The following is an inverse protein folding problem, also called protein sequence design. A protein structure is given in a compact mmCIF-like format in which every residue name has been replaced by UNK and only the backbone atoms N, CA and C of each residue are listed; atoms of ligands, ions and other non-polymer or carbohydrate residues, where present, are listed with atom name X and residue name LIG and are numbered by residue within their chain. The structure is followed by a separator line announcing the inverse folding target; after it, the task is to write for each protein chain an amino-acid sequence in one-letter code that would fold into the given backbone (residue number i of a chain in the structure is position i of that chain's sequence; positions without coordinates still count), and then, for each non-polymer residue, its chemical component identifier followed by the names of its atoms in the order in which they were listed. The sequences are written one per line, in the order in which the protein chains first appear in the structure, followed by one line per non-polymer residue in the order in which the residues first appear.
data_IF_697835166826
#
_entry.id   IF_697835166826
#
_cell.length_a   1.000
_cell.length_b   1.000
_cell.length_c   1.000
_cell.angle_alpha   90.00
_cell.angle_beta   90.00
_cell.angle_gamma   90.00
#
_symmetry.space_group_name_H-M   'P 1'
#
loop_
_entity.id
_entity.type
_entity.pdbx_description
1 polymer ?
#
# COMPACT_ATOMS: atom_id res chain seq x y z
N UNK A 1 -22.87 -15.07 29.57
CA UNK A 1 -23.13 -15.67 28.62
C UNK A 1 -22.19 -14.74 27.63
N UNK A 2 -21.17 -15.06 27.14
CA UNK A 2 -20.76 -13.98 26.08
C UNK A 2 -21.32 -14.24 24.63
N UNK A 3 -21.47 -12.86 24.32
CA UNK A 3 -22.62 -13.15 22.69
C UNK A 3 -21.54 -13.14 22.13
N UNK A 4 -20.90 -14.14 21.58
CA UNK A 4 -20.53 -14.67 20.22
C UNK A 4 -20.66 -13.72 18.80
N UNK A 5 -20.10 -12.93 18.46
CA UNK A 5 -20.33 -11.82 17.52
C UNK A 5 -19.20 -12.53 16.34
N UNK A 6 -19.80 -12.40 15.36
CA UNK A 6 -19.33 -12.55 14.30
C UNK A 6 -17.84 -11.51 13.94
N UNK A 7 -16.86 -12.12 13.26
CA UNK A 7 -16.09 -11.04 12.59
C UNK A 7 -16.99 -10.19 11.06
N UNK A 8 -16.55 -8.63 11.40
CA UNK A 8 -17.15 -8.39 9.91
C UNK A 8 -16.06 -7.48 9.20
N UNK A 9 -16.48 -7.03 8.09
CA UNK A 9 -15.50 -5.65 7.34
C UNK A 9 -16.21 -4.88 7.61
N UNK A 10 -15.39 -3.44 7.98
CA UNK A 10 -16.21 -2.31 7.89
C UNK A 10 -14.98 -1.36 7.49
N UNK A 11 -15.70 0.27 7.59
CA UNK A 11 -14.42 1.22 7.07
C UNK A 11 -13.43 0.86 8.32
N UNK A 12 -12.03 1.35 8.15
CA UNK A 12 -11.57 1.80 9.03
C UNK A 12 -11.75 3.20 9.65
N UNK A 13 -11.61 3.06 10.89
CA UNK A 13 -11.09 4.61 11.59
C UNK A 13 -9.89 4.57 11.67
N UNK A 14 -9.37 5.91 11.44
CA UNK A 14 -7.92 6.14 10.80
C UNK A 14 -7.28 6.09 12.46
N UNK A 15 -8.13 6.84 13.56
CA UNK A 15 -7.66 6.80 14.81
C UNK A 15 -7.44 6.07 15.62
N UNK A 16 -8.73 5.15 15.71
CA UNK A 16 -8.64 3.76 16.49
C UNK A 16 -8.16 2.50 15.77
N UNK A 17 -8.00 2.57 14.46
CA UNK A 17 -7.50 1.12 14.03
C UNK A 17 -5.89 1.67 13.62
N UNK A 18 -5.51 2.75 13.45
CA UNK A 18 -4.18 2.87 13.15
C UNK A 18 -3.45 2.13 13.68
N UNK A 19 -3.27 2.15 15.50
CA UNK A 19 -2.23 1.17 15.79
C UNK A 19 -2.64 -0.55 15.69
N UNK A 20 -3.44 -1.02 15.65
CA UNK A 20 -3.81 -2.25 15.74
C UNK A 20 -3.33 -2.78 14.06
N UNK A 21 -3.66 -1.71 12.98
CA UNK A 21 -3.15 -1.96 11.50
C UNK A 21 -1.80 -1.90 11.15
N UNK A 22 -1.04 -1.08 11.86
CA UNK A 22 -0.07 -0.46 11.57
C UNK A 22 0.86 -2.21 12.02
N UNK A 23 0.42 -2.92 13.46
CA UNK A 23 1.00 -4.06 13.96
C UNK A 23 0.66 -5.47 12.94
N UNK A 24 -0.74 -5.36 12.64
CA UNK A 24 -0.88 -6.51 11.57
C UNK A 24 0.08 -6.59 10.12
N UNK A 25 0.16 -5.00 9.78
CA UNK A 25 1.29 -4.71 8.88
C UNK A 25 2.64 -5.50 9.23
N UNK A 26 3.22 -5.30 10.26
CA UNK A 26 4.34 -5.62 11.09
C UNK A 26 4.21 -7.15 11.30
N UNK A 27 3.18 -7.37 10.92
CA UNK A 27 3.15 -9.10 11.45
C UNK A 27 3.31 -9.90 10.16
N UNK A 28 2.43 -9.18 9.12
CA UNK A 28 2.21 -10.22 7.97
C UNK A 28 3.22 -9.46 6.81
N UNK A 29 4.38 -8.53 6.82
CA UNK A 29 5.52 -8.42 6.01
C UNK A 29 6.26 -9.90 5.70
N UNK A 30 6.50 -9.79 4.57
CA UNK A 30 7.76 -10.63 4.07
C UNK A 30 8.92 -11.54 5.18
N UNK A 31 8.90 -12.58 5.01
CA UNK A 31 9.76 -13.28 6.22
C UNK A 31 11.16 -12.29 6.77
N UNK A 32 12.01 -11.73 6.20
CA UNK A 32 13.06 -11.39 5.60
C UNK A 32 12.77 -10.11 6.60
N UNK A 33 11.82 -8.98 6.65
CA UNK A 33 11.55 -7.70 7.07
C UNK A 33 10.56 -7.69 8.26
N UNK A 34 10.32 -9.37 9.03
CA UNK A 34 9.65 -9.43 10.19
C UNK A 34 10.31 -9.01 11.37
N UNK A 35 12.04 -8.74 11.61
CA UNK A 35 13.09 -8.58 12.48
C UNK A 35 13.57 -7.44 12.29
N UNK A 36 13.94 -6.61 13.32
CA UNK A 36 14.25 -5.04 13.59
C UNK A 36 14.06 -4.82 12.96
N UNK A 37 14.70 -3.45 12.11
CA UNK A 37 14.49 -1.94 11.91
C UNK A 37 13.96 -1.79 10.57
N UNK A 38 14.04 -3.06 9.44
CA UNK A 38 12.53 -2.91 8.95
C UNK A 38 11.44 -3.03 9.25
N UNK A 39 10.96 -4.30 9.36
CA UNK A 39 9.53 -4.23 10.52
C UNK A 39 9.19 -2.68 11.02
N UNK A 40 9.87 -1.92 11.46
CA UNK A 40 9.53 -0.41 12.18
C UNK A 40 9.19 0.01 10.85
N UNK A 41 9.43 0.35 9.91
CA UNK A 41 9.53 1.15 8.65
C UNK A 41 8.33 0.89 7.46
N UNK A 42 8.14 -0.54 7.58
CA UNK A 42 7.40 -1.20 7.13
C UNK A 42 5.60 -0.53 7.13
N UNK A 43 5.39 0.05 7.87
CA UNK A 43 4.07 0.38 7.56
C UNK A 43 3.76 1.55 7.13
N UNK A 44 4.89 2.43 7.32
CA UNK A 44 5.36 3.63 6.45
C UNK A 44 5.09 3.43 5.36
N UNK A 45 5.00 2.32 4.33
CA UNK A 45 4.99 2.08 3.28
C UNK A 45 4.13 1.51 2.60
N UNK A 46 3.09 0.17 3.25
CA UNK A 46 2.38 -0.50 3.23
C UNK A 46 1.19 -0.28 3.79
N UNK A 47 1.15 0.37 4.58
CA UNK A 47 -0.68 0.83 5.63
C UNK A 47 -0.78 2.09 5.28
N UNK A 48 0.23 2.85 6.37
CA UNK A 48 0.09 4.10 6.78
C UNK A 48 -0.44 5.24 5.53
N UNK A 49 0.24 5.27 4.53
CA UNK A 49 0.22 6.32 3.25
C UNK A 49 -1.52 6.23 2.90
N UNK A 50 -1.64 4.89 2.85
CA UNK A 50 -3.39 4.46 2.71
C UNK A 50 -4.07 5.41 3.71
N UNK A 51 -4.44 4.60 4.87
CA UNK A 51 -4.91 5.33 5.95
C UNK A 51 -4.89 7.09 5.53
N UNK A 52 -3.88 7.42 5.58
CA UNK A 52 -3.90 8.83 5.39
C UNK A 52 -4.68 9.46 4.28
N UNK A 53 -3.93 9.41 2.89
CA UNK A 53 -4.59 9.67 1.62
C UNK A 53 -5.82 9.52 0.85
N UNK A 54 -6.42 8.02 1.70
CA UNK A 54 -7.23 7.53 0.90
C UNK A 54 -7.77 6.83 2.20
N UNK A 55 -8.45 7.20 3.41
CA UNK A 55 -9.23 6.82 4.05
C UNK A 55 -10.92 6.11 3.80
N UNK A 56 -10.89 6.50 2.78
CA UNK A 56 -12.62 6.43 2.27
C UNK A 56 -12.47 4.99 1.34
N UNK A 57 -11.36 4.35 1.05
CA UNK A 57 -10.92 3.05 0.38
C UNK A 57 -10.08 2.25 1.71
N UNK A 58 -10.06 2.36 2.69
CA UNK A 58 -9.57 1.66 3.50
C UNK A 58 -10.60 0.96 4.42
N UNK A 59 -10.67 -0.56 4.74
CA UNK A 59 -11.30 -1.03 5.33
C UNK A 59 -10.71 -1.93 6.59
N UNK A 60 -11.14 -2.11 8.09
CA UNK A 60 -10.78 -2.94 8.86
C UNK A 60 -11.16 -4.78 8.82
N UNK A 61 -11.05 -5.08 9.26
CA UNK A 61 -11.82 -6.65 9.43
C UNK A 61 -11.63 -6.25 11.11
N UNK A 62 -13.09 -6.37 11.65
CA UNK A 62 -13.27 -6.18 12.57
C UNK A 62 -13.76 -8.06 13.65
N UNK A 63 -13.45 -8.17 14.65
CA UNK A 63 -13.00 -9.57 15.60
C UNK A 63 -14.81 -9.75 15.92
N UNK A 64 -15.25 -8.47 15.79
CA UNK A 64 -17.05 -8.67 16.49
C UNK A 64 -16.78 -7.68 17.64
N UNK A 65 -15.99 -7.27 18.02
CA UNK A 65 -15.83 -6.94 19.62
C UNK A 65 -15.35 -5.36 19.49
N UNK A 66 -15.12 -4.70 18.45
CA UNK A 66 -14.81 -3.27 18.02
C UNK A 66 -12.67 -3.61 17.83
N UNK A 67 -11.99 -4.84 17.71
CA UNK A 67 -10.53 -4.48 17.32
C UNK A 67 -10.68 -4.91 15.80
N UNK A 68 -10.00 -4.11 15.44
CA UNK A 68 -9.18 -4.36 14.16
C UNK A 68 -8.24 -5.19 14.04
N UNK A 69 -8.69 -6.53 13.35
CA UNK A 69 -7.49 -7.69 13.29
C UNK A 69 -7.34 -7.86 11.80
N UNK A 70 -7.37 -7.08 10.69
CA UNK A 70 -7.09 -7.46 9.33
C UNK A 70 -7.67 -5.66 8.69
N UNK A 71 -6.94 -5.94 7.61
CA UNK A 71 -7.37 -4.75 6.80
C UNK A 71 -7.68 -4.94 5.52
N UNK A 72 -8.35 -3.88 4.37
CA UNK A 72 -8.19 -3.97 2.97
C UNK A 72 -7.90 -2.69 2.64
N UNK A 73 -7.10 -2.29 2.16
CA UNK A 73 -6.84 -0.61 1.28
C UNK A 73 -6.55 -0.76 -0.02
N UNK A 74 -6.83 0.47 -0.28
CA UNK A 74 -6.55 0.63 -1.90
C UNK A 74 -6.04 2.19 -1.95
N UNK A 75 -5.56 2.74 -3.05
CA UNK A 75 -5.30 3.97 -3.57
C UNK A 75 -6.31 3.90 -5.06
N UNK A 76 -7.31 4.12 -5.33
CA UNK A 76 -7.99 3.89 -6.61
C UNK A 76 -7.45 4.48 -7.61
N UNK A 77 -6.65 5.29 -7.87
CA UNK A 77 -6.02 6.30 -8.67
C UNK A 77 -4.36 6.22 -8.44
N UNK A 78 -3.26 5.52 -9.04
CA UNK A 78 -1.93 5.44 -8.55
C UNK A 78 -0.96 6.34 -8.60
N UNK A 79 -1.57 7.29 -10.34
CA UNK A 79 -0.71 8.58 -10.46
C UNK A 79 -1.12 9.61 -9.33
N UNK A 80 -2.41 9.78 -9.05
CA UNK A 80 -2.72 10.48 -8.22
C UNK A 80 -1.74 10.40 -6.38
N UNK A 81 -2.22 9.12 -5.95
CA UNK A 81 -1.80 8.71 -4.57
C UNK A 81 -0.42 8.85 -4.74
N UNK A 82 0.52 8.66 -5.99
CA UNK A 82 1.98 8.74 -5.92
C UNK A 82 2.50 10.44 -5.99
N UNK A 83 1.58 11.32 -6.92
CA UNK A 83 1.61 12.37 -6.14
C UNK A 83 1.09 13.30 -4.95
N UNK A 84 0.59 12.83 -3.89
CA UNK A 84 0.07 13.31 -2.71
C UNK A 84 0.83 12.51 -1.78
N UNK A 85 1.66 11.19 -2.33
CA UNK A 85 2.79 10.65 -1.25
C UNK A 85 3.93 11.80 -1.00
N UNK A 86 4.08 11.93 -2.61
CA UNK A 86 5.15 13.21 -2.58
C UNK A 86 5.11 14.59 -1.69
N UNK A 87 3.87 15.11 -2.34
CA UNK A 87 3.56 16.31 -2.01
C UNK A 87 3.48 16.72 -0.72
N UNK A 88 2.32 15.61 -0.07
CA UNK A 88 2.07 15.59 1.36
C UNK A 88 2.39 14.60 2.16
N UNK A 89 2.57 13.23 1.61
CA UNK A 89 2.61 12.61 2.78
C UNK A 89 4.77 12.70 3.43
N UNK A 90 5.43 12.16 2.14
CA UNK A 90 6.96 12.38 2.48
C UNK A 90 7.32 13.85 3.53
N UNK A 91 6.93 15.23 3.00
CA UNK A 91 7.60 16.15 4.41
C UNK A 91 6.65 15.91 5.54
N UNK A 92 6.00 15.17 6.33
CA UNK A 92 5.71 15.06 7.65
C UNK A 92 6.36 13.99 7.98
N UNK A 93 6.48 12.71 7.52
CA UNK A 93 7.58 11.68 7.62
C UNK A 93 8.86 12.19 8.83
N UNK A 94 9.51 12.61 7.67
CA UNK A 94 10.65 13.50 8.24
C UNK A 94 10.80 14.18 9.61
N UNK A 95 9.52 14.59 10.21
CA UNK A 95 9.05 15.13 11.39
C UNK A 95 8.86 14.34 12.30
N UNK A 96 8.03 13.34 11.76
CA UNK A 96 7.58 12.09 13.07
C UNK A 96 8.96 11.47 13.98
N UNK A 97 9.94 10.86 13.17
CA UNK A 97 11.05 9.63 13.60
C UNK A 97 12.40 10.36 13.05
N UNK A 98 13.31 10.28 13.78
CA UNK A 98 14.56 9.98 13.13
C UNK A 98 14.89 8.85 12.28
N UNK A 99 14.10 7.66 12.75
CA UNK A 99 14.11 6.79 11.93
C UNK A 99 14.03 6.77 10.34
N UNK A 100 12.77 7.69 9.88
CA UNK A 100 12.05 7.69 8.87
C UNK A 100 12.97 9.12 8.06
N UNK A 101 14.05 9.49 8.25
CA UNK A 101 15.09 10.63 7.53
C UNK A 101 14.87 9.77 6.65
N UNK A 102 15.11 10.95 5.38
CA UNK A 102 16.02 10.58 3.51
C UNK A 102 16.82 10.05 4.33
N UNK A 103 17.09 8.99 3.38
CA UNK A 103 18.48 7.82 3.48
C UNK A 103 19.11 8.79 2.31
N UNK A 104 20.67 8.39 2.08
CA UNK A 104 21.13 8.30 0.66
C UNK A 104 20.40 7.31 -0.14
N UNK A 105 20.20 8.26 -1.78
CA UNK A 105 19.38 7.53 -2.75
C UNK A 105 20.08 6.59 -3.73
N UNK A 106 21.63 7.09 -3.91
CA UNK A 106 22.52 6.38 -4.69
C UNK A 106 24.21 6.18 -4.27
N UNK A 107 24.00 4.73 -3.96
CA UNK A 107 23.50 3.83 -4.90
C UNK A 107 22.53 3.10 -4.45
N UNK A 108 21.75 2.33 -5.28
CA UNK A 108 20.78 1.43 -4.87
C UNK A 108 21.04 0.89 -3.57
N UNK A 109 20.17 0.20 -3.21
CA UNK A 109 20.68 -0.31 -1.57
C UNK A 109 20.90 -2.05 -1.60
N UNK A 110 21.77 -2.87 -1.60
CA UNK A 110 21.60 -4.20 -1.54
C UNK A 110 20.70 -4.96 -1.03
N UNK A 111 19.26 -5.09 -1.32
CA UNK A 111 18.80 -5.69 -0.59
C UNK A 111 18.86 -7.19 -0.02
N UNK A 112 20.08 -7.65 -0.43
CA UNK A 112 20.30 -9.15 0.37
C UNK A 112 21.44 -8.64 1.56
N UNK A 113 21.61 -7.18 1.99
CA UNK A 113 22.78 -6.58 2.58
C UNK A 113 22.59 -6.19 3.88
N UNK A 114 21.40 -4.71 3.45
CA UNK A 114 20.47 -3.90 4.36
C UNK A 114 19.49 -3.18 3.73
N UNK A 115 18.41 -4.40 4.01
CA UNK A 115 16.95 -4.31 4.28
C UNK A 115 16.72 -2.84 5.00
N UNK A 116 17.68 -2.32 5.35
CA UNK A 116 16.95 -1.26 5.97
C UNK A 116 16.51 -0.11 5.11
N UNK A 117 17.95 -0.09 4.66
CA UNK A 117 18.23 0.99 3.48
C UNK A 117 17.57 0.87 2.33
N UNK A 118 17.38 -0.54 2.28
CA UNK A 118 16.07 -0.66 0.91
C UNK A 118 14.92 -0.33 0.92
N UNK A 119 14.13 -0.99 2.59
CA UNK A 119 12.99 -0.37 2.88
C UNK A 119 12.93 1.55 3.07
N UNK A 120 13.89 2.03 3.47
CA UNK A 120 13.57 3.49 3.23
C UNK A 120 13.76 3.93 1.68
N UNK A 121 14.59 3.45 1.24
CA UNK A 121 14.96 4.37 -0.28
C UNK A 121 13.39 3.93 -1.02
N UNK A 122 12.92 2.79 -0.67
CA UNK A 122 11.26 2.49 -1.14
C UNK A 122 10.32 3.41 -0.57
N UNK A 123 10.48 3.84 0.42
CA UNK A 123 9.68 4.75 1.24
C UNK A 123 9.70 6.37 0.46
N UNK A 124 10.74 6.39 -0.03
CA UNK A 124 10.91 7.66 -0.66
C UNK A 124 10.98 7.89 -2.26
N UNK A 125 10.61 6.55 -2.84
CA UNK A 125 10.70 6.58 -3.86
C UNK A 125 9.30 6.00 -4.53
N UNK A 126 7.92 6.79 -4.39
CA UNK A 126 6.53 6.41 -4.64
C UNK A 126 6.50 6.16 -6.59
N UNK A 127 7.18 7.06 -7.43
CA UNK A 127 7.36 7.02 -8.55
C UNK A 127 7.63 5.05 -9.32
N UNK A 128 8.25 4.45 -8.25
CA UNK A 128 8.26 3.08 -8.52
C UNK A 128 7.10 2.43 -8.42
N UNK A 129 6.16 2.54 -7.90
CA UNK A 129 4.28 1.82 -8.23
C UNK A 129 4.38 2.61 -9.67
N UNK A 130 4.73 3.48 -10.22
CA UNK A 130 4.12 3.74 -11.89
C UNK A 130 4.47 3.10 -12.56
N UNK A 131 3.86 1.91 -13.41
CA UNK A 131 4.34 1.11 -14.56
C UNK A 131 3.43 1.54 -15.96
N UNK A 132 4.69 2.36 -16.62
CA UNK A 132 4.68 2.42 -18.15
C UNK A 132 4.43 1.73 -19.02
N UNK A 133 4.55 0.10 -18.41
CA UNK A 133 3.75 -1.03 -19.13
C UNK A 133 2.66 -1.38 -18.99
N UNK A 134 1.57 -0.79 -18.06
CA UNK A 134 0.71 -1.25 -17.51
C UNK A 134 -0.57 0.00 -17.78
N UNK A 135 -1.24 -0.20 -19.02
CA UNK A 135 -2.31 0.79 -19.69
C UNK A 135 -2.85 0.59 -18.32
N UNK A 136 -3.27 2.10 -18.54
CA UNK A 136 -4.96 2.53 -17.27
C UNK A 136 -6.36 2.10 -18.26
N UNK A 137 -6.78 1.13 -17.43
CA UNK A 137 -7.98 0.91 -17.70
C UNK A 137 -8.79 1.57 -18.99
N UNK A 138 -8.52 3.17 -18.74
CA UNK A 138 -9.63 3.68 -19.80
C UNK A 138 -8.90 4.17 -21.30
N UNK A 139 -7.45 3.54 -21.19
CA UNK A 139 -6.74 2.98 -22.37
C UNK A 139 -7.33 1.96 -23.14
N UNK A 140 -8.13 1.18 -22.43
CA UNK A 140 -9.44 0.09 -23.41
C UNK A 140 -10.09 0.58 -24.56
N UNK A 141 -9.36 0.42 -25.78
CA UNK A 141 -9.96 1.03 -26.87
C UNK A 141 -11.27 0.02 -27.41
N UNK A 142 -11.55 -1.30 -26.66
CA UNK A 142 -12.36 -1.94 -27.22
C UNK A 142 -13.29 -2.43 -25.88
N UNK A 143 -14.46 -2.07 -26.46
CA UNK A 143 -15.45 -2.92 -25.02
C UNK A 143 -15.55 -4.78 -25.23
N UNK A 144 -14.65 -4.99 -25.26
CA UNK A 144 -14.11 -6.51 -25.73
C UNK A 144 -14.82 -7.15 -24.89
N UNK A 145 -15.41 -8.48 -25.34
CA UNK A 145 -16.28 -9.59 -24.90
C UNK A 145 -15.29 -10.24 -23.70
N UNK A 146 -15.52 -10.23 -22.77
CA UNK A 146 -14.66 -11.29 -21.76
C UNK A 146 -14.42 -12.86 -22.29
N UNK A 147 -13.39 -12.71 -22.34
CA UNK A 147 -12.25 -14.08 -22.79
C UNK A 147 -11.69 -13.97 -24.04
N UNK A 148 -11.84 -12.65 -24.82
CA UNK A 148 -11.11 -12.29 -25.90
C UNK A 148 -9.72 -11.37 -25.37
N UNK A 149 -8.79 -11.54 -26.44
CA UNK A 149 -7.55 -10.60 -26.15
C UNK A 149 -7.77 -9.75 -26.58
N UNK A 150 -7.04 -8.42 -26.23
CA UNK A 150 -7.73 -6.97 -26.48
C UNK A 150 -6.48 -6.58 -26.91
N UNK A 151 -6.52 -5.07 -27.65
CA UNK A 151 -5.57 -4.41 -27.56
C UNK A 151 -5.41 -2.83 -27.05
N UNK A 152 -4.16 -2.21 -26.06
CA UNK A 152 -4.30 -1.01 -26.32
C UNK A 152 -4.34 -0.01 -27.06
N UNK A 153 -3.82 1.22 -27.12
CA UNK A 153 -3.78 2.22 -27.94
C UNK A 153 -2.62 2.27 -28.92
N UNK A 154 -1.22 1.06 -27.71
CA UNK A 154 -0.27 0.87 -28.31
C UNK A 154 0.44 -0.07 -29.39
N UNK A 155 -1.05 -0.49 -29.11
CA UNK A 155 -0.76 -2.46 -29.85
C UNK A 155 -0.66 -3.29 -28.79
N UNK A 156 -0.39 -3.08 -27.52
CA UNK A 156 0.20 -4.19 -26.32
C UNK A 156 -1.28 -5.64 -26.48
N UNK A 157 -0.84 -6.36 -26.15
CA UNK A 157 -2.13 -7.33 -26.09
C UNK A 157 -2.15 -7.60 -24.43
N UNK A 158 -3.60 -8.17 -24.30
CA UNK A 158 -4.39 -7.87 -22.63
C UNK A 158 -5.58 -9.07 -22.55
N UNK A 159 -5.62 -9.63 -21.65
CA UNK A 159 -7.06 -10.61 -21.20
C UNK A 159 -8.48 -9.52 -21.20
N UNK A 160 -9.33 -9.63 -21.74
CA UNK A 160 -10.23 -8.76 -21.85
C UNK A 160 -11.49 -10.31 -20.25
N UNK A 161 -11.47 -9.46 -18.98
CA UNK A 161 -12.00 -10.33 -18.08
C UNK A 161 -13.26 -9.42 -17.56
N UNK A 162 -14.08 -9.72 -18.09
CA UNK A 162 -15.48 -8.97 -17.13
C UNK A 162 -15.59 -9.26 -16.16
N UNK A 163 -15.61 -7.95 -15.29
CA UNK A 163 -15.97 -8.86 -13.49
C UNK A 163 -17.36 -8.97 -12.80
#
# INVERSE_FOLDING_TARGET
MSVERQPFVRLADPVEDAAPLFDVCKKTVGPALRAGTPNLIAPYIWNVPYLRLCPEYCFAVDDGNGNAVGYIICAPNTPGFVKKWREEYLPILESLDPLLRKPEMDPPADWGKDLTLGVLQLLYNPEDMLHDACPRFDDVVDEGKSGERGKDVNGNLWMVKRL
#
